data_IF_373466542316
#
_entry.id   IF_373466542316
#
_cell.length_a   1.000
_cell.length_b   1.000
_cell.length_c   1.000
_cell.angle_alpha   90.00
_cell.angle_beta   90.00
_cell.angle_gamma   90.00
#
_symmetry.space_group_name_H-M   'P 1'
#
loop_
_entity.id
_entity.type
_entity.pdbx_description
1 polymer ?
#
# COMPACT_ATOMS: atom_id res chain seq x y z
N UNK A 1 -0.14 20.46 11.41
CA UNK A 1 -0.56 21.89 11.07
C UNK A 1 -1.08 21.73 10.25
N UNK A 2 -2.55 22.96 10.95
CA UNK A 2 -3.69 22.90 10.44
C UNK A 2 -3.83 23.53 8.78
N UNK A 3 -4.28 23.26 8.00
CA UNK A 3 -4.27 24.18 6.18
C UNK A 3 -5.62 25.30 6.97
N UNK A 4 -6.02 25.42 7.89
CA UNK A 4 -6.89 27.20 7.95
C UNK A 4 -5.88 27.75 8.98
N UNK A 5 -5.10 27.41 9.67
CA UNK A 5 -3.48 28.03 10.38
C UNK A 5 -2.88 28.68 9.52
N UNK A 6 -2.18 28.41 8.24
CA UNK A 6 -1.54 28.52 7.05
C UNK A 6 -2.43 29.10 6.35
N UNK A 7 -3.29 29.24 6.17
CA UNK A 7 -4.34 30.42 5.17
C UNK A 7 -4.77 31.32 6.16
N UNK A 8 -4.77 31.70 7.60
CA UNK A 8 -4.91 32.43 8.15
C UNK A 8 -3.53 33.98 8.34
N UNK A 9 -2.78 32.18 8.28
CA UNK A 9 -0.75 33.56 8.58
C UNK A 9 -0.74 34.36 6.99
N UNK A 10 -1.24 33.74 5.88
CA UNK A 10 -1.11 34.15 4.79
C UNK A 10 -1.89 35.08 4.14
N UNK A 11 -2.89 35.80 5.13
CA UNK A 11 -3.46 36.92 4.75
C UNK A 11 -4.94 36.55 4.77
N UNK A 12 -5.76 34.91 4.76
CA UNK A 12 -6.72 34.71 4.40
C UNK A 12 -7.20 33.98 2.53
N UNK A 13 -8.08 33.88 2.23
CA UNK A 13 -7.99 32.89 0.77
C UNK A 13 -8.56 34.47 -0.09
N UNK A 14 -8.46 35.59 0.51
CA UNK A 14 -9.10 36.40 -0.41
C UNK A 14 -7.72 37.26 -1.19
N UNK A 15 -6.25 36.93 -0.52
CA UNK A 15 -5.30 36.97 -1.09
C UNK A 15 -4.57 35.52 -2.07
N UNK A 16 -5.26 34.96 -2.12
CA UNK A 16 -5.32 33.73 -3.72
C UNK A 16 -6.39 34.39 -4.39
N UNK A 17 -5.43 33.98 -5.77
CA UNK A 17 -6.32 34.14 -7.22
C UNK A 17 -6.64 32.74 -7.40
N UNK A 18 -8.56 32.30 -7.87
CA UNK A 18 -8.99 31.32 -7.98
C UNK A 18 -9.59 31.23 -9.56
N UNK A 19 -9.31 29.86 -9.95
CA UNK A 19 -10.53 29.87 -11.62
C UNK A 19 -11.31 29.80 -11.81
N UNK A 20 -12.28 29.34 -12.63
CA UNK A 20 -13.72 29.07 -12.40
C UNK A 20 -14.35 27.61 -12.00
N UNK A 21 -12.93 26.70 -11.77
CA UNK A 21 -12.81 26.01 -11.19
C UNK A 21 -12.85 25.51 -9.71
N UNK A 22 -12.86 26.18 -8.80
CA UNK A 22 -12.10 26.82 -7.56
C UNK A 22 -10.72 26.48 -7.23
N UNK A 23 -9.74 26.27 -8.33
CA UNK A 23 -9.01 25.82 -8.65
C UNK A 23 -7.40 27.10 -7.92
N UNK A 24 -6.57 26.99 -7.06
CA UNK A 24 -5.73 28.09 -7.04
C UNK A 24 -5.26 28.70 -8.55
N UNK A 25 -4.97 29.56 -8.74
CA UNK A 25 -4.23 29.78 -10.36
C UNK A 25 -2.46 30.21 -9.89
N UNK A 26 -1.80 30.06 -10.32
CA UNK A 26 -0.09 30.27 -9.96
C UNK A 26 0.51 28.90 -9.80
N UNK A 27 -0.08 27.71 -8.72
CA UNK A 27 0.74 27.62 -8.04
C UNK A 27 1.48 26.39 -8.77
N UNK A 28 1.03 25.70 -9.80
CA UNK A 28 1.57 25.27 -10.82
C UNK A 28 3.36 25.73 -10.85
N UNK A 29 2.78 27.06 -11.32
CA UNK A 29 3.88 28.12 -12.10
C UNK A 29 5.11 27.80 -11.08
N UNK A 30 4.59 28.23 -9.82
CA UNK A 30 5.50 27.99 -8.40
C UNK A 30 6.31 26.78 -8.30
N UNK A 31 5.35 25.72 -8.33
CA UNK A 31 5.65 24.51 -8.24
C UNK A 31 7.10 23.57 -9.37
N UNK A 32 6.93 24.51 -10.44
CA UNK A 32 7.89 24.25 -11.53
C UNK A 32 9.07 23.86 -11.31
N UNK A 33 10.30 24.63 -10.43
CA UNK A 33 11.39 24.81 -10.27
C UNK A 33 11.42 23.68 -9.19
N UNK A 34 10.54 23.45 -8.13
CA UNK A 34 10.24 22.46 -7.20
C UNK A 34 10.50 20.99 -7.79
N UNK A 35 9.75 20.78 -8.69
CA UNK A 35 9.56 19.29 -9.22
C UNK A 35 10.49 19.65 -10.11
N UNK A 36 11.14 20.27 -10.56
CA UNK A 36 12.39 20.01 -11.65
C UNK A 36 13.47 19.91 -10.88
N UNK A 37 14.17 20.05 -9.46
CA UNK A 37 14.91 19.47 -8.78
C UNK A 37 14.62 18.44 -8.32
N UNK A 38 16.01 17.62 -8.86
CA UNK A 38 15.33 16.21 -8.24
C UNK A 38 15.80 16.15 -6.82
N UNK A 39 16.99 16.79 -6.19
CA UNK A 39 16.64 16.74 -4.57
C UNK A 39 15.59 16.78 -4.02
N UNK A 40 14.34 17.57 -4.42
CA UNK A 40 13.34 17.65 -3.81
C UNK A 40 12.33 17.03 -4.39
N UNK A 41 12.53 15.51 -5.77
CA UNK A 41 11.58 15.38 -5.95
C UNK A 41 10.94 14.29 -5.40
N UNK A 42 11.49 13.78 -3.56
CA UNK A 42 10.50 13.26 -2.45
C UNK A 42 9.07 13.92 -2.40
N UNK A 43 9.74 15.11 -2.45
CA UNK A 43 8.37 16.03 -1.30
C UNK A 43 6.62 15.61 -2.85
N UNK A 44 7.25 15.15 -3.77
CA UNK A 44 6.03 14.96 -4.96
C UNK A 44 5.68 13.43 -4.93
N UNK A 45 4.68 13.32 -4.92
CA UNK A 45 3.83 12.20 -5.47
C UNK A 45 4.59 11.57 -6.78
N UNK A 46 5.42 10.67 -6.75
CA UNK A 46 5.85 9.96 -7.84
C UNK A 46 4.87 9.09 -8.22
N UNK A 47 4.20 9.06 -9.69
CA UNK A 47 3.91 7.71 -10.24
C UNK A 47 4.58 6.20 -9.67
N UNK A 48 4.87 6.14 -8.72
CA UNK A 48 5.37 4.53 -8.50
C UNK A 48 4.14 3.62 -8.95
N UNK A 49 4.83 2.68 -9.32
CA UNK A 49 4.05 1.48 -10.31
C UNK A 49 3.45 0.97 -8.88
N UNK A 50 1.91 0.71 -9.04
CA UNK A 50 1.02 -0.30 -8.12
C UNK A 50 2.67 -1.33 -6.82
N UNK A 51 2.29 -0.73 -5.69
CA UNK A 51 3.47 -1.87 -4.91
C UNK A 51 3.23 -2.85 -4.69
N UNK A 52 3.77 -3.73 -5.28
CA UNK A 52 3.48 -5.58 -5.31
C UNK A 52 5.11 -5.60 -4.78
N UNK A 53 4.80 -6.02 -3.43
CA UNK A 53 5.73 -6.51 -2.21
C UNK A 53 6.29 -8.04 -3.06
N UNK A 54 7.58 -8.41 -3.63
CA UNK A 54 7.55 -9.35 -3.39
C UNK A 54 6.99 -11.01 -2.90
N UNK A 55 6.91 -10.33 -1.40
CA UNK A 55 6.37 -11.46 -0.62
C UNK A 55 5.46 -11.00 0.22
N UNK A 56 4.52 -10.03 -0.52
CA UNK A 56 3.28 -9.83 0.78
C UNK A 56 1.99 -10.25 -0.03
N UNK A 57 2.01 -10.81 -1.64
CA UNK A 57 0.89 -11.42 -2.28
C UNK A 57 0.83 -12.89 -2.04
N UNK A 58 -0.25 -12.76 -1.15
CA UNK A 58 -1.04 -13.97 -0.87
C UNK A 58 -0.57 -15.43 -0.66
N UNK A 59 -0.20 -15.31 0.70
CA UNK A 59 0.24 -16.70 1.10
C UNK A 59 -1.17 -17.87 1.44
N UNK A 60 -1.67 -18.19 0.28
CA UNK A 60 -2.98 -18.41 -0.11
C UNK A 60 -2.81 -19.47 -1.26
N UNK A 61 -1.72 -20.44 -2.00
CA UNK A 61 -1.56 -21.24 -2.32
C UNK A 61 -0.26 -22.52 -2.01
N UNK A 62 0.62 -21.90 -0.72
CA UNK A 62 1.11 -23.05 -0.28
C UNK A 62 0.43 -23.14 0.81
N UNK A 63 0.77 -24.87 0.79
CA UNK A 63 0.53 -26.12 1.15
C UNK A 63 1.16 -25.47 3.21
N UNK A 64 0.11 -25.63 3.77
CA UNK A 64 0.23 -25.42 5.57
C UNK A 64 0.95 -26.29 5.83
N UNK A 65 1.29 -27.28 5.63
CA UNK A 65 1.77 -28.57 5.58
C UNK A 65 3.80 -28.29 4.90
N UNK A 66 4.03 -28.01 4.34
CA UNK A 66 5.35 -27.64 3.57
C UNK A 66 6.07 -27.49 4.73
N UNK A 67 7.24 -27.51 4.36
CA UNK A 67 8.28 -27.03 5.31
C UNK A 67 8.53 -25.62 5.42
N UNK A 68 8.23 -25.02 4.02
CA UNK A 68 8.82 -22.92 3.93
C UNK A 68 7.14 -22.50 4.35
N UNK A 69 6.24 -22.92 4.33
CA UNK A 69 5.32 -22.63 4.43
C UNK A 69 4.30 -23.32 5.77
N UNK A 70 5.11 -23.88 6.14
CA UNK A 70 4.59 -24.54 8.20
C UNK A 70 3.25 -23.81 8.56
N UNK A 71 2.20 -23.42 8.73
CA UNK A 71 1.24 -22.97 9.47
C UNK A 71 0.27 -23.51 10.63
N UNK A 72 0.23 -23.97 11.89
CA UNK A 72 -0.29 -24.50 12.59
C UNK A 72 -1.72 -24.10 12.75
N UNK A 73 -2.22 -22.97 12.61
CA UNK A 73 -3.20 -22.37 12.76
C UNK A 73 -3.99 -22.95 11.13
N UNK A 74 -3.63 -22.87 10.46
CA UNK A 74 -4.29 -23.06 9.31
C UNK A 74 -4.46 -24.59 9.03
N UNK A 75 -3.46 -25.34 9.64
CA UNK A 75 -3.69 -26.87 9.56
C UNK A 75 -4.94 -27.58 10.48
N UNK A 76 -4.81 -26.81 12.01
CA UNK A 76 -5.78 -26.88 12.28
C UNK A 76 -7.26 -26.86 11.49
N UNK A 77 -7.11 -25.73 10.99
CA UNK A 77 -8.79 -25.39 10.17
C UNK A 77 -9.00 -26.56 9.17
N UNK A 78 -8.10 -26.80 8.26
CA UNK A 78 -7.75 -27.65 7.28
C UNK A 78 -8.45 -29.15 7.75
N UNK A 79 -7.82 -29.71 8.84
CA UNK A 79 -7.94 -30.47 9.66
C UNK A 79 -9.73 -30.92 10.13
N UNK A 80 -10.31 -29.74 10.58
CA UNK A 80 -11.18 -29.75 11.50
C UNK A 80 -12.51 -29.26 10.30
N UNK A 81 -12.27 -28.65 8.96
CA UNK A 81 -12.98 -28.38 7.61
C UNK A 81 -13.19 -29.55 6.68
N UNK A 82 -12.39 -30.11 6.09
CA UNK A 82 -11.58 -31.48 5.52
C UNK A 82 -10.62 -32.07 5.84
N UNK A 83 -10.39 -32.99 6.52
CA UNK A 83 -9.76 -34.39 6.94
C UNK A 83 -9.19 -34.95 5.95
N UNK A 84 -9.56 -35.15 4.78
CA UNK A 84 -8.88 -35.75 3.70
C UNK A 84 -8.06 -34.91 2.74
N UNK A 85 -8.57 -33.68 2.75
CA UNK A 85 -7.58 -32.93 1.99
C UNK A 85 -6.51 -32.31 2.68
N UNK A 86 -6.60 -32.28 4.07
CA UNK A 86 -5.21 -32.14 5.19
C UNK A 86 -4.42 -33.25 5.16
N UNK A 87 -4.86 -34.25 4.70
CA UNK A 87 -4.38 -35.80 5.02
C UNK A 87 -3.48 -35.64 3.48
N UNK A 88 -3.71 -35.57 2.16
CA UNK A 88 -3.09 -35.53 1.13
C UNK A 88 -2.36 -34.06 0.86
N UNK A 89 -2.35 -33.13 1.88
CA UNK A 89 -1.70 -32.14 1.81
C UNK A 89 -0.15 -32.11 2.38
N UNK A 90 -0.88 -32.78 3.59
CA UNK A 90 0.46 -33.14 4.46
C UNK A 90 1.32 -34.56 4.12
N UNK A 91 0.53 -35.44 3.04
CA UNK A 91 1.29 -36.18 2.54
C UNK A 91 2.24 -36.19 1.51
N UNK A 92 1.44 -34.89 0.97
CA UNK A 92 2.46 -33.82 -0.33
C UNK A 92 3.62 -33.50 0.39
N UNK A 93 3.24 -32.93 1.52
CA UNK A 93 4.71 -32.44 2.68
C UNK A 93 5.70 -33.00 2.88
N UNK A 94 5.50 -34.65 3.11
CA UNK A 94 6.00 -35.54 3.28
C UNK A 94 5.48 -35.77 5.02
N UNK A 95 4.69 -35.40 5.71
CA UNK A 95 4.49 -35.35 6.70
C UNK A 95 3.40 -36.56 6.70
N UNK A 96 3.21 -37.82 7.53
CA UNK A 96 2.01 -38.56 8.30
C UNK A 96 1.18 -38.19 9.27
N UNK A 97 -0.19 -37.33 9.11
CA UNK A 97 -1.04 -36.88 10.16
C UNK A 97 -2.35 -38.07 10.28
#
# INVERSE_FOLDING_TARGET
LDPDYLIYKAGGLEKFTFDKDNKPVGVEDALKPYREDKSMAHIFKADKPPYHPKNGGSGINANPFAKETFNLTKQGQLLRENPEAARQMAADAGITI
#
